data_IF_424639919834
#
_entry.id   IF_424639919834
#
_cell.length_a   1.000
_cell.length_b   1.000
_cell.length_c   1.000
_cell.angle_alpha   90.00
_cell.angle_beta   90.00
_cell.angle_gamma   90.00
#
_symmetry.space_group_name_H-M   'P 1'
#
loop_
_entity.id
_entity.type
_entity.pdbx_description
1 polymer ?
#
# COMPACT_ATOMS: atom_id res chain seq x y z
N UNK A 1 -1.25 -18.84 15.78
CA UNK A 1 -1.29 -19.44 17.68
C UNK A 1 -0.82 -17.55 17.85
N UNK A 2 -0.70 -16.39 19.13
CA UNK A 2 -0.50 -15.33 19.42
C UNK A 2 1.26 -15.08 19.13
N UNK A 3 1.81 -14.28 18.31
CA UNK A 3 3.05 -13.82 18.42
C UNK A 3 3.21 -13.38 19.77
N UNK A 4 4.57 -13.73 20.04
CA UNK A 4 4.92 -12.94 21.84
C UNK A 4 4.22 -11.23 21.68
N UNK A 5 3.78 -11.57 23.30
CA UNK A 5 2.94 -10.19 23.71
C UNK A 5 3.95 -9.12 24.01
N UNK A 6 4.40 -8.82 23.04
CA UNK A 6 5.23 -7.10 22.98
C UNK A 6 4.47 -6.38 23.28
N UNK A 7 5.24 -4.75 23.32
CA UNK A 7 4.22 -3.59 23.46
C UNK A 7 4.27 -3.35 22.02
N UNK A 8 5.20 -3.58 20.98
CA UNK A 8 4.71 -3.43 19.40
C UNK A 8 3.30 -4.21 19.26
N UNK A 9 3.63 -5.74 19.76
CA UNK A 9 2.38 -6.05 19.25
C UNK A 9 1.26 -5.89 19.48
N UNK A 10 1.44 -5.44 20.78
CA UNK A 10 -0.48 -4.71 21.58
C UNK A 10 -0.36 -3.23 21.04
N UNK A 11 0.83 -2.67 20.43
CA UNK A 11 0.34 -1.07 19.73
C UNK A 11 -0.40 -1.34 18.09
N UNK A 12 -0.07 -2.38 17.42
CA UNK A 12 -0.12 -2.83 16.77
C UNK A 12 -2.04 -3.64 16.33
N UNK A 13 -1.84 -4.61 17.34
CA UNK A 13 -3.52 -4.87 17.37
C UNK A 13 -4.49 -4.02 17.82
N UNK A 14 -4.40 -3.02 18.75
CA UNK A 14 -4.92 -2.08 18.82
C UNK A 14 -5.02 -0.85 17.67
N UNK A 15 -4.30 -0.48 16.82
CA UNK A 15 -4.44 -0.14 16.01
C UNK A 15 -5.06 -0.35 14.67
N UNK A 16 -5.17 -1.90 14.33
CA UNK A 16 -5.90 -2.36 13.43
C UNK A 16 -7.17 -2.23 14.69
N UNK A 17 -7.55 -3.17 15.41
CA UNK A 17 -8.59 -2.87 16.18
C UNK A 17 -9.62 -1.47 16.07
N UNK A 18 -9.15 -0.70 15.84
CA UNK A 18 -9.41 1.20 16.00
C UNK A 18 -9.70 1.37 14.63
N UNK A 19 -8.68 1.05 13.66
CA UNK A 19 -9.13 1.42 12.21
C UNK A 19 -9.79 1.14 11.54
N UNK A 20 -9.87 -0.92 11.43
CA UNK A 20 -10.90 -1.55 10.64
C UNK A 20 -12.13 -2.23 11.32
N UNK A 21 -12.52 -1.36 12.41
CA UNK A 21 -13.67 -1.31 13.13
C UNK A 21 -14.19 0.23 13.27
N UNK A 22 -14.02 0.89 12.44
CA UNK A 22 -14.22 2.24 12.32
C UNK A 22 -14.24 2.82 13.99
N UNK A 23 -13.35 2.46 14.73
CA UNK A 23 -13.66 2.95 16.36
C UNK A 23 -13.19 4.57 16.33
N UNK A 24 -13.10 5.10 17.41
CA UNK A 24 -12.79 6.45 17.69
C UNK A 24 -11.30 6.61 18.44
N UNK A 25 -9.89 7.17 18.09
CA UNK A 25 -8.91 6.76 18.33
C UNK A 25 -9.10 6.73 19.93
N UNK A 26 -9.77 7.34 20.93
CA UNK A 26 -10.16 7.90 22.30
C UNK A 26 -10.29 6.73 23.03
N UNK A 27 -10.99 5.31 22.17
CA UNK A 27 -10.66 4.48 22.70
C UNK A 27 -9.49 3.63 23.22
N UNK A 28 -8.03 4.03 22.82
CA UNK A 28 -7.29 3.53 23.56
C UNK A 28 -7.27 3.82 24.62
N UNK A 29 -6.95 5.68 25.08
CA UNK A 29 -7.29 5.86 26.72
C UNK A 29 -8.55 5.93 27.53
N UNK A 30 -9.25 5.02 26.68
CA UNK A 30 -10.33 5.00 27.85
C UNK A 30 -10.16 3.39 28.99
N UNK A 31 -10.36 3.73 30.12
CA UNK A 31 -10.55 3.02 31.42
C UNK A 31 -10.35 1.84 31.26
N UNK A 32 -11.87 1.33 30.61
CA UNK A 32 -12.47 0.27 30.84
C UNK A 32 -11.78 -0.48 29.48
N UNK A 33 -11.45 -0.07 28.49
CA UNK A 33 -10.63 -0.73 27.16
C UNK A 33 -9.05 -1.01 28.27
N UNK A 34 -8.27 0.20 28.62
CA UNK A 34 -6.85 -0.40 28.92
C UNK A 34 -7.36 -1.46 30.50
N UNK A 35 -8.17 -1.53 30.66
CA UNK A 35 -8.61 -2.49 32.31
C UNK A 35 -8.68 -3.98 31.67
N UNK A 36 -9.72 -4.17 30.25
CA UNK A 36 -9.44 -5.12 29.82
C UNK A 36 -8.08 -5.44 29.21
N UNK A 37 -7.38 -4.98 28.10
CA UNK A 37 -5.93 -5.01 27.95
C UNK A 37 -5.35 -6.06 29.19
N UNK A 38 -5.47 -5.27 30.82
CA UNK A 38 -4.60 -5.65 31.76
C UNK A 38 -5.38 -7.00 31.98
N UNK A 39 -6.58 -7.02 32.01
CA UNK A 39 -7.16 -8.19 32.58
C UNK A 39 -7.11 -9.91 31.65
N UNK A 40 -6.73 -9.33 30.54
CA UNK A 40 -6.57 -10.28 29.22
C UNK A 40 -4.71 -11.29 30.03
N UNK A 41 -4.08 -9.73 30.32
CA UNK A 41 -2.86 -9.97 31.06
C UNK A 41 -2.50 -9.36 31.84
N UNK A 42 -2.44 -10.26 33.41
CA UNK A 42 -2.48 -9.12 34.58
C UNK A 42 -0.73 -9.00 34.70
N UNK A 43 0.27 -9.41 34.24
CA UNK A 43 1.59 -9.11 34.21
C UNK A 43 2.01 -7.68 33.22
N UNK A 44 1.07 -7.13 32.17
CA UNK A 44 1.45 -5.94 31.54
C UNK A 44 1.34 -4.99 32.11
N UNK A 45 2.72 -4.19 32.16
CA UNK A 45 3.05 -2.68 33.06
C UNK A 45 2.55 -1.85 32.16
N UNK A 46 2.01 -1.07 33.09
CA UNK A 46 1.23 0.17 32.12
C UNK A 46 1.42 1.10 31.46
N UNK A 47 3.40 0.94 31.58
CA UNK A 47 4.04 1.78 29.84
C UNK A 47 3.88 0.92 28.84
N UNK A 48 3.74 -0.45 28.95
CA UNK A 48 3.13 -1.37 27.73
C UNK A 48 2.07 -1.60 27.00
N UNK A 49 1.31 -0.69 27.94
CA UNK A 49 -0.41 -0.04 27.03
C UNK A 49 -0.58 1.34 26.38
N UNK A 50 -0.64 0.81 25.20
CA UNK A 50 -0.37 1.95 24.22
C UNK A 50 -1.77 2.91 24.74
N UNK A 51 -1.37 4.37 24.59
CA UNK A 51 -1.82 5.44 24.38
C UNK A 51 -2.78 5.93 23.20
N UNK A 52 -3.46 6.99 23.44
CA UNK A 52 -3.87 7.79 22.01
C UNK A 52 -3.14 8.02 21.24
N UNK A 53 -2.13 8.63 21.70
CA UNK A 53 -1.00 9.30 21.03
C UNK A 53 -0.03 8.41 20.22
N UNK A 54 0.55 7.23 21.16
CA UNK A 54 1.26 6.39 20.17
C UNK A 54 -0.06 5.38 19.20
N UNK A 55 -0.81 5.36 19.32
CA UNK A 55 -1.91 4.84 18.43
C UNK A 55 -2.18 5.46 17.31
N UNK A 56 -2.26 6.69 16.99
CA UNK A 56 -2.39 7.77 16.15
C UNK A 56 -1.17 8.09 15.83
N UNK A 57 0.29 7.92 16.32
CA UNK A 57 1.50 8.21 15.12
C UNK A 57 1.53 7.21 14.95
N UNK A 58 1.95 5.75 15.36
CA UNK A 58 1.86 4.20 14.70
C UNK A 58 0.93 4.40 13.26
N UNK A 59 -0.46 4.74 13.26
CA UNK A 59 -1.30 4.78 12.44
C UNK A 59 -0.40 5.92 11.15
N UNK A 60 -0.16 7.08 11.41
CA UNK A 60 0.43 7.64 10.67
C UNK A 60 1.46 7.03 9.83
N UNK A 61 2.75 6.85 11.39
CA UNK A 61 3.69 6.10 10.65
C UNK A 61 4.18 4.97 9.91
N UNK A 62 2.70 3.96 9.73
CA UNK A 62 2.31 2.92 8.77
C UNK A 62 1.41 3.27 7.78
N UNK A 63 0.97 4.31 7.39
CA UNK A 63 0.04 5.22 6.17
C UNK A 63 1.96 6.11 5.27
N UNK A 64 2.49 6.38 6.18
CA UNK A 64 3.03 7.10 5.34
C UNK A 64 4.05 6.04 4.66
N UNK A 65 4.54 4.91 5.14
CA UNK A 65 5.52 4.15 4.90
C UNK A 65 4.85 3.28 3.83
N UNK A 66 3.56 3.04 4.12
CA UNK A 66 2.71 2.13 2.69
C UNK A 66 2.56 3.37 1.81
N UNK A 67 2.36 4.75 1.72
CA UNK A 67 2.01 5.78 0.70
C UNK A 67 3.66 5.70 -0.18
N UNK A 68 4.91 5.64 0.26
CA UNK A 68 6.44 5.80 -0.07
C UNK A 68 6.04 4.62 -0.47
N UNK A 69 6.21 3.42 0.16
CA UNK A 69 6.24 2.00 -1.27
C UNK A 69 5.09 1.74 -2.17
N UNK A 70 4.22 2.36 -2.10
CA UNK A 70 3.60 2.34 -3.41
C UNK A 70 3.78 3.30 -4.20
N UNK A 71 4.34 4.58 -3.86
CA UNK A 71 4.72 5.28 -4.91
C UNK A 71 5.96 4.45 -5.82
N UNK A 72 6.72 3.77 -5.09
CA UNK A 72 8.27 3.33 -5.42
C UNK A 72 7.27 2.09 -6.69
N UNK A 73 6.70 1.51 -6.03
CA UNK A 73 6.13 0.37 -7.01
C UNK A 73 5.24 0.92 -8.39
N UNK A 74 4.85 1.58 -8.68
CA UNK A 74 4.27 2.54 -9.83
C UNK A 74 5.39 3.31 -10.36
N UNK A 75 6.25 3.48 -9.57
CA UNK A 75 7.48 4.06 -10.55
C UNK A 75 7.90 2.67 -11.29
N UNK A 76 8.47 1.63 -10.46
CA UNK A 76 9.51 -0.13 -11.02
C UNK A 76 8.01 -0.44 -12.48
N UNK A 77 6.82 -0.58 -11.86
CA UNK A 77 6.19 -0.72 -13.35
C UNK A 77 6.27 -0.01 -14.36
N UNK A 78 5.77 1.73 -14.39
CA UNK A 78 5.68 1.98 -15.71
C UNK A 78 6.97 2.00 -15.73
N UNK A 79 8.19 1.81 -15.44
CA UNK A 79 10.10 1.58 -16.10
C UNK A 79 10.02 0.50 -16.96
N UNK A 80 9.06 -0.69 -16.73
CA UNK A 80 8.99 -2.03 -16.57
C UNK A 80 8.32 -1.88 -18.11
N UNK A 81 7.19 -1.34 -18.10
CA UNK A 81 5.99 -1.02 -19.05
C UNK A 81 6.90 -0.28 -20.46
N UNK A 82 7.54 0.72 -20.18
CA UNK A 82 8.60 1.58 -21.08
C UNK A 82 9.48 0.41 -22.02
N UNK A 83 10.45 -0.12 -21.15
CA UNK A 83 11.14 -0.87 -21.69
C UNK A 83 10.88 -2.27 -21.99
N UNK A 84 9.32 -2.65 -21.98
CA UNK A 84 8.96 -3.88 -22.77
C UNK A 84 8.42 -3.33 -23.95
N UNK A 85 7.66 -2.14 -24.13
CA UNK A 85 6.96 -1.45 -25.26
C UNK A 85 8.05 -0.79 -26.02
N UNK A 86 9.28 -0.80 -25.88
CA UNK A 86 10.75 -0.42 -26.52
C UNK A 86 11.59 -1.56 -27.40
N UNK A 87 11.12 -2.72 -26.98
CA UNK A 87 11.33 -4.36 -27.52
C UNK A 87 10.58 -5.12 -28.34
N UNK A 88 9.18 -4.55 -28.51
CA UNK A 88 8.51 -4.85 -29.72
C UNK A 88 8.85 -4.18 -30.86
N UNK A 89 9.12 -4.60 -32.02
CA UNK A 89 9.04 -3.89 -32.94
C UNK A 89 7.89 -3.65 -33.64
N UNK A 90 7.65 -1.98 -34.20
CA UNK A 90 6.45 -1.80 -34.74
C UNK A 90 6.20 -2.82 -36.13
N UNK A 91 4.83 -3.39 -36.31
CA UNK A 91 4.31 -3.86 -37.73
C UNK A 91 5.03 -3.47 -38.89
N UNK A 92 5.33 -3.97 -39.74
CA UNK A 92 5.97 -3.33 -40.94
C UNK A 92 4.69 -2.43 -41.83
N UNK A 93 4.74 -0.87 -41.94
CA UNK A 93 4.05 -0.12 -42.17
C UNK A 93 4.07 -0.59 -43.96
N UNK A 94 3.11 -1.23 -44.21
CA UNK A 94 2.90 -2.35 -45.42
C UNK A 94 2.92 -0.77 -46.58
N UNK A 95 4.16 -0.96 -47.55
CA UNK A 95 3.96 0.12 -48.53
C UNK A 95 2.68 -0.16 -49.26
N UNK A 96 1.86 0.72 -49.68
CA UNK A 96 0.96 0.93 -50.39
C UNK A 96 1.56 1.01 -51.80
N UNK A 97 1.17 0.42 -52.26
CA UNK A 97 1.25 0.01 -54.07
C UNK A 97 1.29 1.23 -54.45
N UNK A 98 1.98 1.68 -54.94
CA UNK A 98 1.97 2.89 -56.45
C UNK A 98 1.84 2.11 -57.25
N UNK A 99 0.56 1.99 -57.50
CA UNK A 99 0.53 0.78 -58.89
C UNK A 99 0.25 2.44 -59.89
N UNK A 100 1.82 2.47 -60.37
CA UNK A 100 1.68 4.18 -61.44
C UNK A 100 0.83 3.36 -62.45
N UNK A 101 -0.45 3.68 -62.91
CA UNK A 101 -1.31 4.08 -64.10
C UNK A 101 -0.34 4.65 -65.34
N UNK A 102 0.45 3.61 -66.46
CA UNK A 102 1.01 4.60 -67.50
C UNK A 102 0.04 3.94 -68.47
N UNK A 103 -1.17 4.46 -68.62
CA UNK A 103 -1.45 4.08 -70.11
C UNK A 103 -1.45 5.37 -70.39
N UNK A 104 -0.17 5.48 -71.80
CA UNK A 104 -0.56 6.70 -73.32
C UNK A 104 0.86 6.22 -73.94
N UNK A 105 0.45 5.72 -74.80
CA UNK A 105 0.77 6.21 -76.34
C UNK A 105 1.17 5.36 -77.30
N UNK A 106 0.17 4.60 -77.98
CA UNK A 106 0.33 4.35 -79.26
C UNK A 106 -0.42 4.91 -80.51
N UNK A 107 -0.01 5.81 -81.16
CA UNK A 107 -0.16 6.21 -81.98
C UNK A 107 0.74 6.95 -82.58
#
# INVERSE_FOLDING_TARGET
>A
MPKAFTPEGILRAVAVHIVCNNEPFMLADKATFRNILVAMRPKTKKKEIPSRYLVQKYIDDEFEKYMVELKESIIVSSRVFASVHELIPSPPTSRMLQVQSASQKIL
#
